data_IF_529441000062
#
_entry.id   IF_529441000062
#
_cell.length_a   1.000
_cell.length_b   1.000
_cell.length_c   1.000
_cell.angle_alpha   90.00
_cell.angle_beta   90.00
_cell.angle_gamma   90.00
#
_symmetry.space_group_name_H-M   'P 1'
#
loop_
_entity.id
_entity.type
_entity.pdbx_description
1 polymer ?
#
# COMPACT_ATOMS: atom_id res chain seq x y z
N UNK A 1 18.85 -13.69 -91.09
CA UNK A 1 18.71 -12.36 -90.34
C UNK A 1 17.81 -12.10 -89.22
N UNK A 2 18.36 -12.05 -88.17
CA UNK A 2 17.27 -11.86 -86.70
C UNK A 2 16.87 -10.60 -86.63
N UNK A 3 15.39 -10.87 -87.17
CA UNK A 3 14.56 -9.78 -86.50
C UNK A 3 14.52 -9.75 -84.50
N UNK A 4 15.12 -8.51 -83.74
CA UNK A 4 15.30 -8.00 -82.53
C UNK A 4 13.95 -7.77 -81.80
N UNK A 5 13.18 -8.45 -81.25
CA UNK A 5 11.94 -7.72 -80.41
C UNK A 5 12.31 -7.15 -79.81
N UNK A 6 11.80 -5.42 -79.72
CA UNK A 6 11.32 -4.77 -78.60
C UNK A 6 9.79 -4.48 -78.38
N UNK A 7 9.28 -5.31 -76.87
CA UNK A 7 8.08 -5.36 -76.15
C UNK A 7 8.48 -4.47 -75.17
N UNK A 8 7.82 -3.02 -75.18
CA UNK A 8 7.84 -2.33 -73.84
C UNK A 8 6.76 -2.97 -72.91
N UNK A 9 7.37 -3.07 -71.78
CA UNK A 9 6.92 -3.05 -70.75
C UNK A 9 6.30 -2.25 -70.29
N UNK A 10 5.06 -1.59 -70.11
CA UNK A 10 4.61 -0.40 -69.40
C UNK A 10 4.19 -1.20 -67.36
N UNK A 11 5.20 -0.15 -66.76
CA UNK A 11 5.42 -0.27 -65.58
C UNK A 11 4.60 0.56 -65.14
N UNK A 12 2.81 -0.65 -64.50
CA UNK A 12 2.22 0.08 -63.84
C UNK A 12 2.63 0.14 -62.50
N UNK A 13 2.91 1.78 -62.55
CA UNK A 13 3.32 1.62 -60.76
C UNK A 13 2.03 1.46 -59.79
N UNK A 14 2.28 0.48 -59.17
CA UNK A 14 0.96 -0.25 -58.06
C UNK A 14 1.27 1.22 -57.30
N UNK A 15 0.32 1.90 -56.99
CA UNK A 15 0.24 2.14 -55.30
C UNK A 15 0.06 1.36 -54.30
N UNK A 16 1.51 1.88 -53.45
CA UNK A 16 1.91 0.89 -52.47
C UNK A 16 0.19 1.21 -51.58
N UNK A 17 -0.14 0.26 -51.57
CA UNK A 17 -1.43 -0.43 -50.47
C UNK A 17 -0.72 0.46 -49.12
N UNK A 18 -1.30 0.95 -48.52
CA UNK A 18 -0.88 1.65 -47.02
C UNK A 18 -0.35 -0.22 -45.91
N UNK A 19 0.68 -0.77 -46.44
CA UNK A 19 1.10 -1.64 -46.25
C UNK A 19 1.28 -1.96 -44.50
N UNK A 20 0.22 -2.49 -43.97
CA UNK A 20 0.41 -2.97 -42.38
C UNK A 20 2.00 -3.13 -41.71
N UNK A 21 2.54 -2.00 -41.07
CA UNK A 21 4.01 -2.24 -40.52
C UNK A 21 3.97 -3.24 -39.34
N UNK A 22 4.73 -4.65 -39.35
CA UNK A 22 4.58 -5.54 -38.92
C UNK A 22 5.53 -4.97 -37.49
N UNK A 23 6.39 -4.49 -37.38
CA UNK A 23 7.17 -4.00 -36.32
C UNK A 23 6.37 -2.72 -35.29
N UNK A 24 5.48 -1.88 -36.05
CA UNK A 24 4.40 -0.80 -35.61
C UNK A 24 3.36 -1.87 -34.70
N UNK A 25 2.90 -2.95 -35.45
CA UNK A 25 1.19 -3.39 -35.35
C UNK A 25 2.05 -4.02 -33.53
N UNK A 26 3.78 -5.00 -33.53
CA UNK A 26 3.87 -5.85 -32.78
C UNK A 26 4.66 -4.82 -31.73
N UNK A 27 4.66 -3.65 -31.36
CA UNK A 27 4.87 -2.20 -30.33
C UNK A 27 3.48 -2.23 -30.11
N UNK A 28 2.78 -1.83 -30.97
CA UNK A 28 1.22 -1.26 -30.85
C UNK A 28 0.65 -2.17 -29.50
N UNK A 29 0.43 -3.60 -29.91
CA UNK A 29 0.31 -4.55 -29.31
C UNK A 29 1.17 -4.90 -28.06
N UNK A 30 2.30 -4.40 -27.75
CA UNK A 30 2.76 -4.21 -26.35
C UNK A 30 2.11 -2.72 -25.54
N UNK A 31 2.19 -1.72 -26.00
CA UNK A 31 1.49 -0.11 -25.29
C UNK A 31 0.59 -0.99 -25.29
N UNK A 32 -0.50 -1.55 -25.99
CA UNK A 32 -1.94 -1.62 -25.75
C UNK A 32 -1.78 -2.82 -24.60
N UNK A 33 -1.10 -3.84 -24.06
CA UNK A 33 -0.93 -4.36 -23.41
C UNK A 33 -1.09 -3.37 -21.79
N UNK A 34 -0.18 -2.31 -21.87
CA UNK A 34 -0.16 -1.40 -20.65
C UNK A 34 -0.93 -1.14 -20.22
N UNK A 35 -1.54 -0.28 -21.49
CA UNK A 35 -2.87 0.91 -21.52
C UNK A 35 -4.26 -0.08 -21.06
N UNK A 36 -4.27 -0.85 -21.33
CA UNK A 36 -5.12 -2.19 -20.71
C UNK A 36 -5.00 -2.82 -18.84
N UNK A 37 -3.65 -2.39 -18.35
CA UNK A 37 -3.39 -2.66 -16.97
C UNK A 37 -4.06 -1.53 -16.46
N UNK A 38 -4.73 -0.12 -16.62
CA UNK A 38 -5.43 0.53 -16.25
C UNK A 38 -6.80 -0.20 -15.64
N UNK A 39 -7.17 -0.89 -16.13
CA UNK A 39 -8.66 -1.92 -15.74
C UNK A 39 -8.21 -2.80 -15.65
N UNK A 40 -7.08 -3.14 -14.99
CA UNK A 40 -7.04 -4.62 -13.70
C UNK A 40 -7.00 -3.89 -12.20
N UNK A 41 -7.87 -4.87 -12.06
CA UNK A 41 -7.69 -4.64 -9.94
C UNK A 41 -6.24 -4.81 -9.59
N UNK A 42 -5.38 -3.81 -8.89
CA UNK A 42 -4.39 -3.80 -8.29
C UNK A 42 -4.57 -4.82 -7.08
N UNK A 43 -3.69 -6.03 -7.02
CA UNK A 43 -3.50 -6.71 -6.00
C UNK A 43 -3.23 -6.33 -4.51
N UNK A 44 -3.64 -5.79 -3.98
CA UNK A 44 -3.03 -5.37 -2.94
C UNK A 44 -3.11 -6.21 -1.79
N UNK A 45 -3.15 -6.40 -0.08
CA UNK A 45 -3.61 -7.01 0.54
C UNK A 45 -4.16 -5.91 1.66
N UNK A 46 -4.87 -6.89 2.17
CA UNK A 46 -6.22 -6.59 2.79
C UNK A 46 -6.07 -6.68 4.20
N UNK A 47 -6.23 -6.30 5.24
CA UNK A 47 -6.26 -6.27 6.41
C UNK A 47 -7.39 -6.14 6.84
N UNK A 48 -7.85 -7.40 8.11
CA UNK A 48 -9.21 -6.47 8.73
C UNK A 48 -9.24 -5.84 9.76
N UNK A 49 -9.65 -4.98 10.47
CA UNK A 49 -9.03 -4.15 11.76
C UNK A 49 -9.90 -4.45 12.68
N UNK A 50 -9.48 -4.89 13.54
CA UNK A 50 -10.66 -4.96 14.72
C UNK A 50 -9.52 -3.94 16.21
N UNK A 51 -8.72 -2.85 15.53
CA UNK A 51 -7.80 -2.13 16.81
C UNK A 51 -8.61 -1.37 17.30
N UNK A 52 -9.50 -0.51 16.88
CA UNK A 52 -10.62 0.24 17.63
C UNK A 52 -11.61 -0.40 18.76
N UNK A 53 -11.77 -1.64 18.70
CA UNK A 53 -12.68 -2.81 19.43
C UNK A 53 -11.47 -3.43 20.94
N UNK A 54 -10.20 -3.30 20.42
CA UNK A 54 -9.07 -4.06 21.45
C UNK A 54 -8.96 -2.61 22.06
N UNK A 55 -8.73 -1.47 21.87
CA UNK A 55 -7.99 -0.22 22.49
C UNK A 55 -9.33 0.27 23.56
N UNK A 56 -10.71 -0.03 22.50
CA UNK A 56 -12.15 0.09 23.70
C UNK A 56 -11.70 -0.57 24.75
N UNK A 57 -11.85 -2.12 24.47
CA UNK A 57 -12.06 -3.11 25.40
C UNK A 57 -10.80 -2.75 26.77
N UNK A 58 -9.45 -2.56 26.43
CA UNK A 58 -8.46 -2.27 27.41
C UNK A 58 -8.85 -0.99 28.21
N UNK A 59 -9.12 0.11 27.38
CA UNK A 59 -9.83 1.37 28.15
C UNK A 59 -10.66 1.15 29.06
N UNK A 60 -11.84 0.44 28.63
CA UNK A 60 -12.61 0.11 29.45
C UNK A 60 -12.45 -0.62 30.93
N UNK A 61 -11.09 -1.71 30.90
CA UNK A 61 -10.97 -1.89 31.61
C UNK A 61 -10.06 -1.24 32.63
N UNK A 62 -9.41 -0.41 32.30
CA UNK A 62 -8.76 0.58 32.50
C UNK A 62 -9.79 1.82 33.41
N UNK A 63 -10.70 2.21 33.04
CA UNK A 63 -11.75 3.12 33.63
C UNK A 63 -12.36 2.15 34.27
N UNK A 64 -12.65 0.84 34.82
CA UNK A 64 -13.25 0.06 35.95
C UNK A 64 -12.46 0.16 36.54
N UNK A 65 -11.44 0.04 37.13
CA UNK A 65 -10.13 0.59 38.09
C UNK A 65 -10.28 2.23 38.58
N UNK A 66 -10.19 2.70 37.66
CA UNK A 66 -10.32 3.89 38.20
C UNK A 66 -11.41 4.27 39.37
N UNK A 67 -11.14 5.80 40.42
CA UNK A 67 -11.72 5.84 41.68
C UNK A 67 -13.35 6.46 41.20
N UNK A 68 -13.85 6.52 42.06
CA UNK A 68 -15.09 7.11 41.53
C UNK A 68 -15.19 8.57 41.60
N UNK A 69 -14.35 9.33 42.35
CA UNK A 69 -14.36 10.59 41.91
C UNK A 69 -13.83 10.87 40.19
N UNK A 70 -12.92 10.29 40.10
CA UNK A 70 -12.22 10.11 38.47
C UNK A 70 -13.88 9.23 37.58
N UNK A 71 -14.36 8.46 37.65
CA UNK A 71 -15.17 7.75 36.76
C UNK A 71 -16.42 9.08 36.82
N UNK A 72 -16.76 10.11 37.45
CA UNK A 72 -17.92 10.64 38.12
C UNK A 72 -17.91 11.91 37.20
N UNK A 73 -16.05 11.99 36.57
CA UNK A 73 -15.97 13.45 35.75
C UNK A 73 -16.76 12.84 33.97
N UNK A 74 -16.66 11.71 33.65
CA UNK A 74 -17.44 11.24 32.59
C UNK A 74 -18.54 11.01 32.91
N UNK A 75 -19.48 11.59 31.46
CA UNK A 75 -21.13 10.98 31.59
C UNK A 75 -21.43 9.92 30.87
N UNK A 76 -19.97 9.32 30.05
CA UNK A 76 -20.74 8.27 29.18
C UNK A 76 -21.53 8.45 28.16
N UNK A 77 -22.05 9.54 28.06
CA UNK A 77 -22.98 9.93 26.57
C UNK A 77 -22.15 11.23 25.71
N UNK A 78 -21.88 10.90 24.57
CA UNK A 78 -21.22 11.54 23.47
C UNK A 78 -21.49 12.57 23.49
N UNK A 79 -23.09 12.99 23.46
CA UNK A 79 -23.69 14.64 22.71
C UNK A 79 -23.19 15.54 24.11
N UNK A 80 -23.18 14.86 25.53
CA UNK A 80 -23.10 15.98 26.49
C UNK A 80 -21.55 15.79 27.27
N UNK A 81 -21.11 14.50 26.94
CA UNK A 81 -19.71 14.19 27.54
C UNK A 81 -18.56 14.47 27.09
N UNK A 82 -18.69 14.87 25.61
CA UNK A 82 -17.33 15.18 24.91
C UNK A 82 -16.77 16.36 25.09
N UNK A 83 -15.41 16.39 24.95
CA UNK A 83 -14.84 17.94 25.28
C UNK A 83 -15.31 18.77 24.90
N UNK A 84 -15.56 19.14 23.76
CA UNK A 84 -15.95 20.55 23.53
C UNK A 84 -17.16 21.03 24.62
N UNK A 85 -17.77 20.69 25.56
CA UNK A 85 -18.85 20.54 26.02
C UNK A 85 -17.97 20.69 27.53
N UNK A 86 -17.16 20.09 27.30
CA UNK A 86 -16.31 20.09 28.72
C UNK A 86 -15.06 20.80 29.34
N UNK A 87 -14.14 21.41 28.04
CA UNK A 87 -13.33 21.86 27.78
C UNK A 87 -13.18 23.36 28.92
N UNK A 88 -14.36 24.15 28.95
CA UNK A 88 -14.63 24.94 29.48
C UNK A 88 -14.69 25.03 31.43
N UNK A 89 -14.51 23.92 31.87
CA UNK A 89 -14.18 23.40 33.17
C UNK A 89 -12.95 23.76 33.54
N UNK A 90 -12.14 23.04 32.49
CA UNK A 90 -10.65 22.84 32.45
C UNK A 90 -9.84 24.28 32.36
N UNK A 91 -10.36 24.91 31.60
CA UNK A 91 -9.77 26.50 30.92
C UNK A 91 -8.50 26.77 31.38
N UNK A 92 -7.99 26.97 32.90
CA UNK A 92 -6.80 27.48 33.42
C UNK A 92 -5.95 26.10 34.11
N UNK A 93 -6.62 24.72 33.51
CA UNK A 93 -6.15 23.50 34.35
C UNK A 93 -4.44 23.20 33.40
N UNK A 94 -3.08 23.36 33.86
CA UNK A 94 -2.07 23.13 33.03
C UNK A 94 -1.83 21.55 32.36
N UNK A 95 -3.06 20.60 32.53
CA UNK A 95 -3.11 19.32 31.95
C UNK A 95 -4.22 19.40 30.55
N UNK A 96 -4.41 20.94 30.44
CA UNK A 96 -5.63 20.72 29.42
C UNK A 96 -5.44 20.13 28.01
N UNK A 97 -4.26 20.48 27.50
CA UNK A 97 -3.51 20.00 26.19
C UNK A 97 -3.45 18.43 26.28
N UNK A 98 -3.16 17.82 27.12
CA UNK A 98 -3.09 16.59 27.91
C UNK A 98 -4.73 15.71 27.63
N UNK A 99 -5.64 16.31 28.40
CA UNK A 99 -6.79 15.72 28.43
C UNK A 99 -7.86 16.36 27.09
N UNK A 100 -7.16 17.34 26.41
CA UNK A 100 -8.30 17.12 25.03
C UNK A 100 -7.80 16.08 24.31
N UNK A 101 -6.68 15.45 24.43
CA UNK A 101 -6.37 14.37 23.45
C UNK A 101 -7.48 13.02 23.56
N UNK A 102 -7.49 13.05 25.31
CA UNK A 102 -7.97 11.56 25.62
C UNK A 102 -9.37 11.32 26.23
N UNK A 103 -10.21 12.80 26.85
CA UNK A 103 -10.95 13.14 26.68
C UNK A 103 -12.23 12.05 26.40
N UNK A 104 -12.65 12.03 24.74
CA UNK A 104 -13.42 11.93 24.33
C UNK A 104 -12.84 10.23 24.74
N UNK A 105 -12.20 9.59 24.45
CA UNK A 105 -11.98 8.16 24.61
C UNK A 105 -12.08 7.36 26.25
N UNK A 106 -11.88 8.46 27.12
CA UNK A 106 -12.31 8.08 28.11
C UNK A 106 -13.57 8.24 28.91
N UNK A 107 -14.22 8.86 27.97
CA UNK A 107 -15.93 9.36 27.74
C UNK A 107 -16.49 8.24 27.31
N UNK A 108 -16.30 7.70 25.89
CA UNK A 108 -16.36 6.30 25.84
C UNK A 108 -16.18 5.31 26.46
N UNK A 109 -15.14 4.96 27.52
CA UNK A 109 -14.69 4.33 27.91
C UNK A 109 -15.52 4.01 29.17
N UNK A 110 -15.83 5.27 29.70
CA UNK A 110 -17.19 5.30 30.65
C UNK A 110 -18.53 4.59 30.11
N UNK A 111 -18.73 4.98 29.16
CA UNK A 111 -20.30 4.27 28.33
C UNK A 111 -19.94 3.11 28.13
N UNK A 112 -18.92 2.13 27.72
CA UNK A 112 -18.69 1.13 27.27
C UNK A 112 -18.86 0.31 29.17
N UNK A 113 -18.26 0.70 29.66
CA UNK A 113 -18.45 0.13 31.16
C UNK A 113 -19.43 0.20 31.91
N UNK A 114 -20.31 1.77 31.81
CA UNK A 114 -21.75 1.26 32.09
C UNK A 114 -22.83 0.32 31.14
N UNK A 115 -22.31 0.03 29.90
CA UNK A 115 -23.53 -0.82 28.74
C UNK A 115 -22.76 -2.11 30.10
N UNK A 116 -21.92 -2.69 30.49
CA UNK A 116 -20.81 -3.94 30.74
C UNK A 116 -21.62 -4.12 32.09
N UNK A 117 -21.29 -3.19 32.89
CA UNK A 117 -22.37 -2.96 34.41
C UNK A 117 -23.46 -3.44 34.55
N UNK A 118 -24.30 -3.22 33.40
CA UNK A 118 -25.17 -4.16 33.09
C UNK A 118 -25.55 -5.45 32.41
N UNK A 119 -24.22 -6.09 32.45
CA UNK A 119 -24.16 -7.68 32.38
C UNK A 119 -23.48 -8.21 33.88
N UNK A 120 -24.06 -9.13 34.65
CA UNK A 120 -23.07 -9.98 35.35
C UNK A 120 -22.09 -10.48 35.16
N UNK A 121 -21.78 -11.10 33.59
CA UNK A 121 -20.78 -12.30 33.25
C UNK A 121 -19.39 -10.73 33.59
N UNK A 122 -19.88 -9.70 33.09
CA UNK A 122 -18.55 -8.73 32.64
C UNK A 122 -18.09 -8.57 34.68
N UNK A 123 -18.69 -8.34 35.82
CA UNK A 123 -18.76 -8.34 36.76
C UNK A 123 -18.25 -10.04 37.38
N UNK A 124 -18.51 -11.03 36.95
CA UNK A 124 -17.76 -12.15 37.10
C UNK A 124 -16.64 -12.13 36.85
N UNK A 125 -16.46 -12.18 35.58
CA UNK A 125 -15.23 -12.12 34.75
C UNK A 125 -13.99 -10.99 35.19
N UNK A 126 -14.45 -9.78 35.61
CA UNK A 126 -13.71 -9.06 36.38
C UNK A 126 -14.30 -7.92 37.51
N UNK A 127 -14.01 -8.78 38.59
CA UNK A 127 -13.93 -8.73 40.01
C UNK A 127 -13.09 -7.51 40.39
N UNK A 128 -13.80 -6.18 40.46
CA UNK A 128 -12.99 -5.27 41.26
C UNK A 128 -12.24 -5.26 42.45
N UNK A 129 -10.69 -5.40 42.51
CA UNK A 129 -9.82 -5.37 43.57
C UNK A 129 -10.36 -4.40 44.68
N UNK A 130 -10.74 -5.03 45.77
CA UNK A 130 -10.77 -4.47 47.36
C UNK A 130 -9.73 -3.83 48.25
N UNK A 131 -8.08 -4.68 48.31
CA UNK A 131 -7.28 -4.14 48.40
C UNK A 131 -7.06 -2.63 47.84
N UNK A 132 -7.04 -1.60 48.57
CA UNK A 132 -5.96 -0.41 48.34
C UNK A 132 -4.58 -0.49 47.79
N UNK A 133 -3.59 -1.31 47.80
CA UNK A 133 -2.27 -1.28 47.40
C UNK A 133 -2.77 -2.43 46.33
N UNK A 134 -3.43 -3.18 46.45
CA UNK A 134 -3.27 -4.27 45.05
C UNK A 134 -4.33 -3.49 42.98
N UNK A 135 -5.47 -2.65 43.69
CA UNK A 135 -5.69 -1.53 43.21
C UNK A 135 -4.96 -0.55 42.66
N UNK A 136 -4.06 0.23 43.64
CA UNK A 136 -3.03 0.74 43.17
C UNK A 136 -2.11 0.15 42.07
N UNK A 137 -1.22 -0.98 42.63
CA UNK A 137 -0.93 -1.40 41.61
C UNK A 137 -1.49 -2.10 40.24
N UNK A 138 -2.44 -2.20 40.01
CA UNK A 138 -3.17 -2.74 39.06
C UNK A 138 -3.23 -1.54 38.21
N UNK A 139 -3.93 -0.09 38.96
CA UNK A 139 -4.15 0.84 37.90
C UNK A 139 -2.53 1.48 36.98
N UNK A 140 -1.43 1.39 38.01
CA UNK A 140 -0.05 1.57 37.56
C UNK A 140 0.18 1.01 35.91
N UNK A 141 0.03 -0.70 36.33
CA UNK A 141 0.37 -1.48 35.68
C UNK A 141 -0.33 -1.13 33.89
N UNK A 142 -1.93 -0.75 34.36
CA UNK A 142 -2.90 -0.75 33.49
C UNK A 142 -2.29 0.69 32.43
N UNK A 143 -1.82 1.84 33.15
CA UNK A 143 -1.47 2.98 32.44
C UNK A 143 -0.64 2.65 31.74
N UNK A 144 0.11 1.80 31.84
CA UNK A 144 1.66 1.59 30.71
C UNK A 144 0.87 1.08 29.96
N UNK A 145 0.19 -0.13 29.94
CA UNK A 145 -0.42 -0.74 28.77
C UNK A 145 -1.54 0.25 27.94
N UNK A 146 -1.86 1.34 28.28
CA UNK A 146 -3.37 2.21 27.80
C UNK A 146 -1.80 3.32 26.72
N UNK A 147 -0.90 3.28 27.40
CA UNK A 147 -0.27 4.62 26.70
C UNK A 147 0.76 3.60 25.78
N UNK A 148 1.14 1.90 25.73
CA UNK A 148 1.42 1.41 24.22
C UNK A 148 0.62 0.86 23.83
N UNK A 149 -0.56 0.68 24.30
CA UNK A 149 -1.90 0.08 22.92
C UNK A 149 -2.17 1.64 22.54
N UNK A 150 -2.25 2.63 22.85
CA UNK A 150 -2.21 3.92 21.94
C UNK A 150 -1.16 4.36 20.90
N UNK A 151 0.07 4.06 21.32
CA UNK A 151 0.89 3.62 20.27
C UNK A 151 1.25 2.95 19.19
N UNK A 152 0.69 1.54 19.38
CA UNK A 152 0.12 0.68 18.84
C UNK A 152 -0.95 1.02 17.87
N UNK A 153 -1.97 1.57 18.58
CA UNK A 153 -3.01 2.07 17.15
C UNK A 153 -2.81 2.83 16.69
N UNK A 154 -1.67 4.13 16.80
CA UNK A 154 -1.24 5.19 16.17
C UNK A 154 -0.59 4.54 14.86
N UNK A 155 0.70 3.53 14.86
CA UNK A 155 1.01 2.79 13.89
C UNK A 155 0.72 1.91 13.28
N UNK A 156 -0.73 1.24 13.77
CA UNK A 156 -1.77 0.77 12.69
C UNK A 156 -2.22 1.49 12.11
N UNK A 157 -2.81 2.71 12.24
CA UNK A 157 -3.58 3.65 11.87
C UNK A 157 -2.28 3.78 10.61
N UNK A 158 -1.30 4.37 10.82
CA UNK A 158 -0.21 4.78 9.66
C UNK A 158 0.04 3.54 8.62
N UNK A 159 0.31 2.21 8.89
CA UNK A 159 0.53 1.50 7.97
C UNK A 159 -1.06 0.61 7.38
N UNK A 160 -2.37 1.10 7.74
CA UNK A 160 -3.51 1.00 7.39
C UNK A 160 -3.39 1.73 5.84
N UNK A 161 -2.86 3.11 6.21
CA UNK A 161 -3.33 3.54 4.70
C UNK A 161 -2.12 3.68 3.43
N UNK A 162 -1.66 2.21 3.53
CA UNK A 162 -0.32 1.63 2.80
C UNK A 162 -1.18 0.00 2.30
N UNK A 163 -2.23 0.11 2.62
CA UNK A 163 -3.36 -1.48 2.73
C UNK A 163 -4.24 -1.01 1.83
N UNK A 164 -4.61 -2.56 1.34
CA UNK A 164 -5.82 -2.44 0.70
C UNK A 164 -6.38 -1.46 -0.20
N UNK A 165 -7.79 -1.27 -0.37
CA UNK A 165 -8.34 0.18 -1.16
C UNK A 165 -7.17 1.20 -1.19
N UNK A 166 -6.60 1.66 -0.37
CA UNK A 166 -5.68 3.01 -0.25
C UNK A 166 -4.37 2.97 -1.34
N UNK A 167 -3.83 1.91 -0.91
CA UNK A 167 -2.52 1.16 -1.93
C UNK A 167 -3.51 1.02 -3.33
N UNK A 168 -4.58 0.10 -2.97
CA UNK A 168 -5.32 0.08 -4.83
C UNK A 168 -5.05 0.98 -5.49
N UNK A 169 -5.99 2.47 -5.25
CA UNK A 169 -6.38 3.43 -5.64
C UNK A 169 -4.69 4.28 -6.03
N UNK A 170 -3.48 4.73 -4.76
CA UNK A 170 -2.42 4.84 -5.37
C UNK A 170 -1.64 4.01 -6.48
N UNK A 171 -1.68 3.14 -6.26
CA UNK A 171 -1.22 2.05 -7.24
C UNK A 171 -1.93 2.07 -8.78
N UNK A 172 -3.30 2.59 -8.92
CA UNK A 172 -3.85 2.34 -9.84
C UNK A 172 -3.70 3.97 -10.62
N UNK A 173 -4.00 4.85 -9.56
CA UNK A 173 -3.35 6.25 -9.89
C UNK A 173 -1.80 6.27 -10.87
N UNK A 174 -0.89 5.54 -10.53
CA UNK A 174 0.60 5.76 -10.99
C UNK A 174 0.46 5.12 -12.42
N UNK A 175 -0.38 4.01 -12.71
CA UNK A 175 -0.43 3.20 -14.42
C UNK A 175 -0.67 4.12 -15.09
N UNK A 176 -2.09 5.18 -14.33
CA UNK A 176 -3.01 5.81 -15.62
C UNK A 176 -1.72 7.34 -15.29
N UNK A 177 -1.31 7.64 -14.84
CA UNK A 177 0.10 8.81 -14.93
C UNK A 177 1.19 8.33 -15.93
N UNK A 178 1.36 6.75 -15.96
CA UNK A 178 2.33 6.21 -16.99
C UNK A 178 1.70 6.18 -18.06
N UNK A 179 0.38 6.21 -18.32
CA UNK A 179 -0.23 5.92 -19.65
C UNK A 179 -0.82 7.52 -20.26
N UNK A 180 -1.14 8.21 -19.50
CA UNK A 180 -1.67 9.78 -19.79
C UNK A 180 -0.80 10.66 -19.11
N UNK A 181 -0.56 10.70 -18.61
CA UNK A 181 0.87 11.75 -17.66
C UNK A 181 0.02 12.33 -16.65
N UNK A 182 0.98 12.57 -15.40
CA UNK A 182 1.10 13.07 -14.17
C UNK A 182 -0.41 14.09 -14.10
N UNK A 183 -1.20 13.91 -12.58
CA UNK A 183 -2.36 13.96 -11.95
C UNK A 183 -3.32 13.49 -13.42
N UNK A 184 -3.54 12.80 -14.54
CA UNK A 184 -4.66 12.37 -15.57
C UNK A 184 -4.87 11.10 -15.07
N UNK A 185 -6.20 11.12 -15.16
CA UNK A 185 -6.99 10.17 -14.52
C UNK A 185 -8.09 9.54 -15.58
N UNK A 186 -8.08 9.51 -16.59
CA UNK A 186 -9.11 9.51 -17.84
C UNK A 186 -8.55 9.66 -18.90
N UNK A 187 -9.20 9.31 -19.61
CA UNK A 187 -9.22 9.55 -21.42
C UNK A 187 -9.22 11.30 -21.81
N UNK A 188 -8.35 11.68 -21.27
CA UNK A 188 -8.25 13.26 -21.46
C UNK A 188 -7.11 14.07 -21.26
N UNK A 189 -6.41 13.50 -22.42
CA UNK A 189 -5.11 13.41 -22.30
C UNK A 189 -4.80 15.17 -22.48
N UNK A 190 -3.52 15.69 -22.02
CA UNK A 190 -3.20 17.13 -21.58
C UNK A 190 -1.89 17.33 -22.51
N UNK A 191 -1.76 18.32 -23.75
CA UNK A 191 -0.65 18.34 -24.26
C UNK A 191 0.68 18.51 -23.61
N UNK A 192 0.65 19.15 -22.33
CA UNK A 192 2.06 19.24 -21.60
C UNK A 192 2.25 18.26 -20.61
N UNK A 193 1.19 17.66 -20.40
CA UNK A 193 1.04 16.16 -19.29
C UNK A 193 1.67 15.09 -20.14
N UNK A 194 0.85 14.87 -21.27
CA UNK A 194 0.73 13.87 -22.16
C UNK A 194 2.26 13.45 -23.30
N UNK A 195 2.20 14.54 -23.85
CA UNK A 195 3.35 14.99 -24.90
C UNK A 195 4.93 15.35 -24.43
N UNK A 196 6.08 14.17 -25.33
CA UNK A 196 7.41 15.11 -24.85
C UNK A 196 7.31 16.35 -25.75
N UNK A 197 8.54 17.20 -25.61
CA UNK A 197 8.55 18.47 -26.14
C UNK A 197 7.47 19.62 -26.12
N UNK A 198 7.62 20.25 -27.72
CA UNK A 198 6.42 21.31 -27.32
C UNK A 198 5.13 20.64 -28.40
N UNK A 199 5.32 19.58 -28.59
CA UNK A 199 4.31 18.38 -28.99
C UNK A 199 4.26 18.70 -30.56
N UNK A 200 5.11 18.78 -31.44
CA UNK A 200 5.46 18.15 -32.81
C UNK A 200 6.45 16.64 -32.75
N UNK A 201 6.23 15.91 -33.88
CA UNK A 201 6.57 14.74 -34.39
C UNK A 201 8.05 15.07 -34.24
N UNK A 202 8.97 15.53 -34.42
CA UNK A 202 9.80 15.51 -34.41
C UNK A 202 10.46 15.38 -32.72
N UNK A 203 9.92 16.62 -31.88
CA UNK A 203 10.49 17.12 -30.78
C UNK A 203 9.97 15.95 -29.84
N UNK A 204 8.62 15.06 -30.09
CA UNK A 204 8.25 14.32 -29.41
C UNK A 204 8.23 12.64 -29.21
N UNK A 205 8.85 12.42 -30.97
CA UNK A 205 9.00 10.86 -30.87
C UNK A 205 10.34 10.97 -31.81
N UNK A 206 11.03 11.82 -32.60
CA UNK A 206 12.55 11.85 -32.99
C UNK A 206 13.63 12.07 -32.06
N UNK A 207 13.08 13.27 -31.42
CA UNK A 207 14.42 14.32 -30.41
C UNK A 207 14.57 13.19 -29.46
N UNK A 208 14.81 11.80 -28.89
CA UNK A 208 15.21 10.96 -28.16
C UNK A 208 14.74 11.11 -26.82
N UNK A 209 13.65 11.74 -26.47
CA UNK A 209 13.08 12.14 -25.32
C UNK A 209 11.77 11.35 -25.37
N UNK A 210 11.45 10.23 -26.53
CA UNK A 210 9.80 9.34 -26.25
C UNK A 210 9.97 8.60 -24.69
N UNK A 211 8.86 8.61 -25.03
CA UNK A 211 8.43 7.96 -23.25
C UNK A 211 8.07 8.90 -22.24
N UNK A 212 7.47 9.84 -22.19
CA UNK A 212 7.03 10.75 -21.29
C UNK A 212 5.52 9.82 -20.66
N UNK A 213 4.94 9.07 -21.65
CA UNK A 213 3.97 8.55 -21.41
C UNK A 213 3.67 7.30 -22.40
N UNK A 214 2.52 6.55 -22.38
CA UNK A 214 2.33 5.64 -22.84
C UNK A 214 1.55 5.69 -24.09
N UNK A 215 0.49 7.29 -24.01
CA UNK A 215 -0.09 7.80 -25.30
C UNK A 215 0.54 8.19 -25.91
N UNK A 216 1.95 9.06 -25.34
CA UNK A 216 2.58 9.76 -26.66
C UNK A 216 3.19 8.56 -27.38
N UNK A 217 4.04 7.68 -27.01
CA UNK A 217 4.54 6.69 -27.33
C UNK A 217 3.77 6.00 -28.95
N UNK A 218 2.18 5.75 -27.96
CA UNK A 218 1.31 5.08 -29.18
C UNK A 218 1.10 5.97 -30.36
N UNK A 219 0.94 7.61 -30.09
CA UNK A 219 0.85 8.28 -31.00
C UNK A 219 2.36 8.26 -32.07
N UNK A 220 3.36 8.32 -31.27
CA UNK A 220 4.77 7.99 -32.14
C UNK A 220 4.74 7.03 -33.26
N UNK A 221 4.64 5.79 -32.69
CA UNK A 221 4.28 4.49 -33.73
C UNK A 221 3.42 4.59 -34.73
N UNK A 222 1.85 5.37 -34.68
CA UNK A 222 0.83 4.96 -34.98
C UNK A 222 0.48 6.32 -36.17
N UNK A 223 0.74 7.69 -36.14
CA UNK A 223 0.05 8.90 -36.65
C UNK A 223 1.16 9.24 -37.16
N UNK A 224 0.78 10.03 -38.32
CA UNK A 224 1.52 10.72 -39.55
C UNK A 224 2.38 12.07 -38.71
N UNK A 225 3.68 12.85 -39.11
CA UNK A 225 3.51 13.69 -38.78
C UNK A 225 2.65 14.69 -39.23
N UNK A 226 1.93 14.46 -40.95
CA UNK A 226 0.89 15.31 -41.73
C UNK A 226 -0.16 14.75 -41.02
N UNK A 227 -1.13 15.00 -41.15
CA UNK A 227 -2.93 15.08 -41.48
C UNK A 227 -3.37 13.88 -42.46
N UNK A 228 -2.65 12.71 -42.52
CA UNK A 228 -3.23 12.13 -43.48
C UNK A 228 -3.71 10.32 -42.97
N UNK A 229 -4.03 9.80 -43.42
CA UNK A 229 -4.05 8.83 -43.53
C UNK A 229 -3.23 7.49 -42.93
N UNK A 230 -3.19 6.80 -41.94
CA UNK A 230 -1.91 5.89 -41.28
C UNK A 230 -2.97 4.88 -41.07
N UNK A 231 -2.02 3.70 -41.78
CA UNK A 231 -2.90 2.37 -40.91
C UNK A 231 -1.37 1.56 -40.59
N UNK A 232 -0.51 2.02 -40.39
CA UNK A 232 0.76 1.33 -40.07
C UNK A 232 0.87 0.52 -38.28
N UNK A 233 -0.23 0.70 -37.86
CA UNK A 233 -0.43 0.18 -36.12
C UNK A 233 -1.52 -0.81 -36.59
N UNK A 234 -2.70 0.05 -37.00
CA UNK A 234 -4.20 -0.73 -36.98
C UNK A 234 -4.89 -0.52 -38.35
N UNK A 235 -5.85 -1.34 -38.32
CA UNK A 235 -6.54 -1.70 -39.71
C UNK A 235 -7.51 -0.09 -39.76
N UNK A 236 -8.30 0.47 -40.56
CA UNK A 236 -8.82 1.63 -40.82
C UNK A 236 -8.10 2.91 -40.35
N UNK A 237 -7.65 3.62 -41.08
CA UNK A 237 -6.92 4.74 -40.80
C UNK A 237 -6.94 5.44 -39.82
N UNK A 238 -5.86 6.31 -39.05
CA UNK A 238 -6.27 7.25 -38.12
C UNK A 238 -5.53 8.52 -39.12
N UNK A 239 -6.67 9.25 -39.22
CA UNK A 239 -5.98 10.95 -40.23
C UNK A 239 -5.80 12.19 -38.90
N UNK A 240 -5.62 11.91 -37.90
CA UNK A 240 -4.77 12.85 -37.09
C UNK A 240 -4.00 13.08 -37.47
N UNK A 241 -2.96 14.26 -37.16
CA UNK A 241 -1.40 14.52 -38.19
C UNK A 241 -0.93 15.41 -36.49
N UNK A 242 0.41 15.25 -36.29
CA UNK A 242 0.89 15.88 -35.72
C UNK A 242 1.38 17.57 -36.04
N UNK A 243 0.85 17.86 -37.29
CA UNK A 243 0.67 19.19 -37.52
C UNK A 243 -0.20 19.84 -37.31
N UNK A 244 -1.32 19.31 -36.83
CA UNK A 244 -2.51 19.84 -36.28
C UNK A 244 -2.18 19.69 -34.92
N UNK A 245 -3.28 18.88 -34.30
CA UNK A 245 -3.82 18.28 -32.98
C UNK A 245 -3.98 16.19 -33.02
N UNK A 246 -2.43 15.46 -32.70
CA UNK A 246 -2.94 14.15 -32.43
C UNK A 246 -3.67 13.78 -31.80
N UNK A 247 -3.40 14.87 -30.56
CA UNK A 247 -4.38 14.22 -29.08
C UNK A 247 -5.70 13.14 -29.70
N UNK A 248 -6.69 13.36 -30.15
CA UNK A 248 -7.81 12.84 -30.58
C UNK A 248 -6.95 11.64 -30.78
N UNK A 249 -6.16 11.00 -31.69
CA UNK A 249 -5.80 9.68 -31.97
C UNK A 249 -5.94 8.58 -30.85
N UNK A 250 -4.93 9.17 -29.67
CA UNK A 250 -5.16 8.29 -28.05
C UNK A 250 -6.57 7.80 -27.86
N UNK A 251 -7.63 8.04 -27.86
CA UNK A 251 -8.61 7.49 -28.11
C UNK A 251 -9.03 6.69 -29.12
N UNK A 252 -8.67 6.76 -30.35
CA UNK A 252 -9.13 5.82 -31.27
C UNK A 252 -7.89 4.50 -31.34
N UNK A 253 -7.14 5.03 -31.07
CA UNK A 253 -5.81 3.98 -30.68
C UNK A 253 -5.83 2.79 -29.82
N UNK A 254 -6.50 3.77 -28.88
CA UNK A 254 -6.71 2.69 -27.25
C UNK A 254 -8.19 1.78 -27.66
N UNK A 255 -9.18 1.93 -28.17
CA UNK A 255 -10.09 1.59 -29.05
C UNK A 255 -9.76 0.49 -29.52
N UNK A 256 -8.53 0.26 -30.44
CA UNK A 256 -8.25 -0.40 -31.11
C UNK A 256 -7.21 -1.48 -30.53
N UNK A 257 -7.15 -1.38 -29.06
CA UNK A 257 -6.06 -2.10 -28.51
C UNK A 257 -7.09 -3.74 -28.11
N UNK A 258 -6.35 -4.47 -28.22
CA UNK A 258 -7.15 -6.51 -28.45
C UNK A 258 -7.90 -6.04 -26.91
N UNK A 259 -8.95 -6.60 -26.51
CA UNK A 259 -9.76 -7.22 -24.88
C UNK A 259 -8.85 -7.72 -24.34
N UNK A 260 -9.15 -6.92 -22.87
CA UNK A 260 -8.22 -7.58 -21.76
C UNK A 260 -8.38 -9.16 -21.55
N UNK A 261 -6.86 -9.60 -21.02
CA UNK A 261 -6.77 -10.85 -20.35
C UNK A 261 -7.48 -10.35 -18.73
N UNK A 262 -8.55 -11.36 -18.18
CA UNK A 262 -8.67 -10.94 -17.11
C UNK A 262 -7.94 -11.00 -15.66
N UNK A 263 -7.61 -10.60 -14.77
CA UNK A 263 -7.24 -10.79 -13.46
C UNK A 263 -6.48 -9.85 -13.25
N UNK A 264 -6.21 -10.20 -11.83
CA UNK A 264 -5.66 -8.90 -10.88
C UNK A 264 -3.74 -8.48 -11.29
N UNK A 265 -4.35 -6.84 -11.73
CA UNK A 265 -2.79 -6.16 -11.99
C UNK A 265 -1.50 -6.82 -10.32
N UNK A 266 -0.62 -7.26 -10.71
CA UNK A 266 0.02 -7.63 -9.57
C UNK A 266 1.49 -7.32 -10.26
N UNK A 267 2.80 -6.94 -9.16
CA UNK A 267 3.88 -6.37 -9.30
C UNK A 267 4.73 -6.90 -10.55
N UNK A 268 4.82 -7.93 -10.29
CA UNK A 268 5.32 -9.16 -10.98
C UNK A 268 4.68 -8.93 -12.83
N UNK A 269 3.53 -8.53 -12.56
CA UNK A 269 2.67 -8.31 -13.81
C UNK A 269 3.50 -6.80 -14.82
N UNK A 270 3.57 -5.77 -13.88
CA UNK A 270 3.43 -4.79 -14.08
C UNK A 270 5.67 -4.91 -14.51
N UNK A 271 6.32 -5.73 -13.57
CA UNK A 271 7.41 -5.60 -14.17
C UNK A 271 7.66 -6.53 -15.61
N UNK A 272 6.70 -7.77 -15.73
CA UNK A 272 7.03 -8.58 -16.98
C UNK A 272 6.45 -6.96 -17.96
N UNK A 273 5.73 -6.27 -17.79
CA UNK A 273 5.59 -5.45 -18.99
C UNK A 273 6.54 -4.45 -19.28
N UNK A 274 7.22 -4.04 -18.20
CA UNK A 274 8.71 -3.60 -18.46
C UNK A 274 9.77 -3.99 -19.14
N UNK A 275 9.50 -5.23 -18.85
CA UNK A 275 10.68 -6.42 -19.12
C UNK A 275 10.51 -6.60 -20.94
N UNK A 276 9.21 -7.29 -20.99
CA UNK A 276 8.70 -6.75 -22.60
C UNK A 276 9.13 -5.94 -23.49
N UNK A 277 8.66 -4.37 -23.33
CA UNK A 277 9.22 -3.16 -23.67
C UNK A 277 11.05 -3.02 -24.02
N UNK A 278 11.49 -3.70 -22.35
CA UNK A 278 13.05 -3.34 -22.95
C UNK A 278 13.08 -4.40 -23.94
N UNK A 279 13.27 -5.93 -24.18
CA UNK A 279 13.04 -6.51 -25.48
C UNK A 279 12.96 -6.20 -26.46
N UNK A 280 11.80 -5.14 -26.59
CA UNK A 280 11.77 -4.73 -27.82
C UNK A 280 11.96 -3.44 -28.34
N UNK A 281 12.76 -2.53 -27.62
CA UNK A 281 13.72 -1.69 -28.19
C UNK A 281 14.42 -2.11 -29.25
N UNK A 282 14.94 -1.59 -30.29
CA UNK A 282 15.62 -1.54 -31.42
C UNK A 282 16.49 -0.89 -31.13
N UNK A 283 17.95 -1.44 -31.50
CA UNK A 283 19.07 -0.56 -31.64
C UNK A 283 19.30 -0.06 -32.83
N UNK A 284 19.28 1.23 -33.53
CA UNK A 284 19.33 1.44 -34.76
C UNK A 284 21.12 2.71 -35.04
N UNK A 285 22.07 2.16 -35.60
CA UNK A 285 23.03 2.90 -35.29
C UNK A 285 23.00 3.48 -36.87
N UNK A 286 23.08 5.43 -36.88
CA UNK A 286 23.29 6.31 -38.04
C UNK A 286 24.84 6.49 -37.61
N UNK A 287 25.39 7.36 -38.64
CA UNK A 287 26.84 7.53 -38.91
C UNK A 287 27.78 8.34 -37.73
N UNK A 288 26.66 8.50 -36.58
CA UNK A 288 27.08 9.92 -35.37
C UNK A 288 26.33 9.16 -33.98
N UNK A 289 25.58 8.35 -34.40
CA UNK A 289 24.70 7.77 -32.74
C UNK A 289 24.37 6.35 -33.02
N UNK A 290 23.94 5.87 -31.98
CA UNK A 290 22.47 4.94 -31.73
C UNK A 290 21.54 5.58 -31.08
N UNK A 291 20.78 5.09 -31.73
CA UNK A 291 19.14 4.88 -31.42
C UNK A 291 18.29 4.07 -30.42
N UNK A 292 18.14 4.00 -29.38
CA UNK A 292 17.19 2.85 -28.92
C UNK A 292 15.52 3.75 -29.17
N UNK A 293 15.18 2.80 -29.85
CA UNK A 293 13.28 2.93 -30.24
C UNK A 293 12.58 1.80 -30.50
N UNK A 294 11.36 2.25 -30.65
CA UNK A 294 9.82 1.97 -30.98
C UNK A 294 9.95 1.81 -32.45
N UNK A 295 8.69 0.87 -32.87
CA UNK A 295 8.23 1.31 -33.94
C UNK A 295 8.88 1.19 -35.53
N UNK A 296 9.20 1.69 -36.78
CA UNK A 296 9.77 1.46 -37.69
C UNK A 296 10.55 2.54 -37.91
N UNK A 297 12.02 2.43 -38.11
CA UNK A 297 12.79 3.34 -38.89
C UNK A 297 13.41 2.56 -40.00
N UNK A 298 13.48 3.38 -41.05
CA UNK A 298 13.97 3.28 -42.51
C UNK A 298 14.73 4.29 -42.53
N UNK A 299 16.35 3.94 -43.00
CA UNK A 299 17.16 4.62 -43.67
C UNK A 299 17.61 5.51 -42.39
N UNK A 300 17.65 4.77 -41.19
CA UNK A 300 18.00 5.57 -39.83
C UNK A 300 17.25 6.63 -39.59
N UNK A 301 16.04 6.80 -40.18
CA UNK A 301 15.25 8.23 -40.28
C UNK A 301 13.98 7.87 -39.42
N UNK A 302 13.57 8.92 -38.47
CA UNK A 302 12.48 8.98 -37.51
C UNK A 302 11.68 9.99 -37.94
N UNK A 303 11.04 10.06 -39.59
CA UNK A 303 10.57 11.28 -39.48
C UNK A 303 9.44 11.85 -39.11
N UNK A 304 8.21 10.55 -39.15
CA UNK A 304 6.96 10.29 -39.02
C UNK A 304 6.46 10.33 -40.63
N UNK A 305 7.00 10.39 -41.40
CA UNK A 305 6.42 9.67 -42.82
C UNK A 305 6.06 8.44 -42.88
N UNK A 306 5.64 7.86 -43.75
CA UNK A 306 5.35 6.56 -43.81
C UNK A 306 6.56 5.82 -44.03
N UNK A 307 6.35 4.74 -43.25
CA UNK A 307 7.58 3.70 -42.69
C UNK A 307 8.60 4.22 -42.34
N UNK A 308 7.86 5.23 -40.85
CA UNK A 308 8.85 5.73 -40.34
C UNK A 308 8.56 6.46 -39.06
N UNK A 309 7.80 5.78 -38.94
CA UNK A 309 6.92 5.69 -37.22
C UNK A 309 7.45 5.47 -36.20
N UNK A 310 7.70 5.88 -35.56
CA UNK A 310 8.76 5.45 -34.66
C UNK A 310 8.94 6.30 -33.16
N UNK A 311 9.41 5.89 -32.27
CA UNK A 311 9.28 6.66 -30.78
C UNK A 311 11.33 6.56 -30.62
N UNK A 312 11.54 7.37 -29.94
CA UNK A 312 13.13 7.60 -29.96
C UNK A 312 13.62 7.79 -28.92
N UNK A 313 14.18 6.92 -27.54
CA UNK A 313 14.67 7.00 -25.88
C UNK A 313 15.91 7.15 -25.90
N UNK A 314 16.69 7.82 -26.88
CA UNK A 314 18.06 7.92 -26.77
C UNK A 314 18.76 8.30 -25.57
N UNK A 315 18.32 9.64 -25.17
CA UNK A 315 18.88 10.62 -24.30
C UNK A 315 18.84 10.03 -22.63
N UNK A 316 17.70 8.43 -22.52
CA UNK A 316 17.78 7.74 -21.23
C UNK A 316 19.11 6.93 -21.56
N UNK A 317 19.69 6.39 -22.32
CA UNK A 317 20.42 5.26 -22.54
C UNK A 317 22.42 5.74 -23.01
N UNK A 318 23.00 5.66 -22.84
CA UNK A 318 24.41 6.31 -23.04
C UNK A 318 25.48 5.59 -22.12
N UNK A 319 26.17 6.55 -21.80
CA UNK A 319 26.98 6.97 -20.46
C UNK A 319 26.67 6.29 -19.52
N UNK A 320 27.59 5.63 -18.18
CA UNK A 320 27.23 5.43 -16.94
C UNK A 320 26.03 6.41 -16.23
N UNK A 321 25.73 7.68 -16.28
CA UNK A 321 25.13 8.61 -15.92
C UNK A 321 23.77 8.15 -15.90
N UNK A 322 23.45 7.86 -16.83
CA UNK A 322 21.88 7.55 -18.16
C UNK A 322 21.64 6.22 -16.79
N UNK A 323 20.06 6.05 -16.53
CA UNK A 323 19.68 4.85 -15.58
C UNK A 323 19.10 3.90 -16.78
N UNK A 324 18.96 4.10 -17.95
CA UNK A 324 18.41 3.35 -19.12
C UNK A 324 16.92 3.44 -19.01
N UNK A 325 16.72 2.26 -19.25
CA UNK A 325 15.03 1.66 -19.11
C UNK A 325 14.10 2.47 -18.04
N UNK A 326 14.88 2.14 -16.75
CA UNK A 326 14.06 2.68 -15.28
C UNK A 326 14.00 4.59 -15.21
N UNK A 327 14.82 5.07 -16.23
CA UNK A 327 14.90 6.47 -16.42
C UNK A 327 13.89 6.76 -17.51
N UNK A 328 13.12 6.37 -18.20
CA UNK A 328 11.78 6.68 -18.45
C UNK A 328 10.77 6.71 -18.09
N UNK A 329 9.97 8.27 -17.85
CA UNK A 329 9.22 8.51 -17.48
C UNK A 329 8.10 7.54 -16.98
N UNK A 330 6.97 7.13 -17.96
CA UNK A 330 6.39 6.19 -17.68
C UNK A 330 6.63 4.95 -16.96
N UNK A 331 7.81 4.78 -17.75
CA UNK A 331 8.05 3.24 -16.82
C UNK A 331 8.32 3.52 -14.99
N UNK A 332 9.25 4.50 -15.21
CA UNK A 332 9.14 5.03 -13.26
C UNK A 332 7.60 4.74 -12.90
N UNK A 333 7.01 5.52 -13.55
CA UNK A 333 5.70 5.34 -12.70
C UNK A 333 4.93 3.91 -13.12
N UNK A 334 5.20 2.81 -13.65
CA UNK A 334 4.67 1.82 -13.29
C UNK A 334 5.60 0.85 -12.03
N UNK A 335 6.60 1.19 -12.20
CA UNK A 335 7.70 0.73 -11.29
C UNK A 335 7.37 1.31 -9.98
N UNK A 336 6.92 2.92 -9.89
CA UNK A 336 5.75 3.23 -8.65
C UNK A 336 4.79 2.29 -8.19
N UNK A 337 4.08 1.95 -9.16
CA UNK A 337 2.86 0.90 -8.81
C UNK A 337 3.04 -0.37 -8.44
N UNK A 338 4.18 -0.52 -9.29
CA UNK A 338 4.86 -1.92 -8.75
C UNK A 338 4.95 -2.20 -7.01
N UNK A 339 5.85 -1.00 -6.48
CA UNK A 339 6.52 -0.74 -5.64
C UNK A 339 4.97 -0.43 -4.34
N UNK A 340 4.21 0.38 -5.27
CA UNK A 340 2.79 0.17 -3.67
C UNK A 340 2.32 -0.92 -3.94
N UNK A 341 2.07 -1.78 -4.75
CA UNK A 341 1.52 -3.19 -4.54
C UNK A 341 2.26 -4.01 -3.61
N UNK A 342 3.77 -4.17 -3.89
CA UNK A 342 4.20 -4.82 -3.01
C UNK A 342 4.57 -4.45 -1.82
N UNK A 343 4.62 -3.05 -1.57
CA UNK A 343 4.92 -2.68 0.13
C UNK A 343 3.24 -2.30 0.72
N UNK A 344 2.31 -2.50 -0.28
CA UNK A 344 0.92 -3.33 0.49
C UNK A 344 0.99 -4.51 1.15
N UNK A 345 1.53 -5.31 0.81
CA UNK A 345 1.84 -6.94 1.54
C UNK A 345 2.89 -6.75 2.49
N UNK A 346 3.66 -5.65 2.98
CA UNK A 346 4.66 -5.57 3.75
C UNK A 346 4.09 -4.99 4.42
N UNK A 347 3.57 -3.59 4.56
CA UNK A 347 2.42 -3.00 5.26
C UNK A 347 1.11 -3.75 6.07
N UNK A 348 0.50 -4.85 5.40
CA UNK A 348 -0.14 -5.71 6.18
C UNK A 348 0.25 -7.03 6.72
N UNK A 349 1.27 -7.11 6.69
CA UNK A 349 2.36 -8.39 7.61
C UNK A 349 2.58 -7.42 8.82
N UNK A 350 3.30 -6.26 8.91
CA UNK A 350 4.13 -5.56 9.47
C UNK A 350 2.30 -4.67 10.92
N UNK A 351 1.34 -4.44 10.17
CA UNK A 351 -0.34 -4.25 11.10
C UNK A 351 -0.43 -5.62 11.55
N UNK A 352 -0.31 -7.17 10.95
CA UNK A 352 -0.57 -8.29 11.60
C UNK A 352 0.38 -8.47 12.91
N UNK A 353 1.48 -8.04 12.48
CA UNK A 353 2.39 -8.49 14.01
C UNK A 353 1.83 -6.81 14.96
N UNK A 354 1.66 -6.14 14.42
CA UNK A 354 1.50 -5.07 15.66
C UNK A 354 0.27 -5.16 16.62
N UNK A 355 -0.94 -5.78 15.73
CA UNK A 355 -2.23 -6.26 16.09
C UNK A 355 -1.97 -7.48 17.07
N UNK A 356 -1.00 -8.22 16.88
CA UNK A 356 -0.72 -9.31 17.64
C UNK A 356 -0.45 -8.63 19.35
N UNK A 357 0.70 -7.79 18.95
CA UNK A 357 1.21 -6.98 20.44
C UNK A 357 -0.02 -6.73 21.02
N UNK A 358 -0.93 -6.05 20.25
CA UNK A 358 -1.98 -5.18 20.69
C UNK A 358 -2.93 -5.93 21.61
N UNK A 359 -3.42 -7.80 20.85
CA UNK A 359 -3.95 -8.75 21.34
C UNK A 359 -3.39 -9.28 22.75
N UNK A 360 -1.97 -9.15 22.77
CA UNK A 360 -1.00 -9.79 23.90
C UNK A 360 -1.24 -8.19 24.79
N UNK A 361 -1.09 -7.02 24.80
CA UNK A 361 -1.69 -6.09 25.47
C UNK A 361 -3.09 -6.19 26.43
N UNK A 362 -4.01 -6.96 25.64
CA UNK A 362 -5.42 -6.94 26.06
C UNK A 362 -5.45 -8.36 26.73
N UNK A 363 -4.76 -9.15 26.81
CA UNK A 363 -4.53 -10.27 27.64
C UNK A 363 -3.77 -9.91 29.04
N UNK A 364 -2.48 -9.19 28.92
CA UNK A 364 -1.85 -8.75 30.22
C UNK A 364 -3.25 -7.66 31.20
N UNK A 365 -3.60 -7.38 30.52
CA UNK A 365 -4.95 -6.00 30.31
C UNK A 365 -5.82 -6.85 31.85
N UNK A 366 -6.59 -7.84 31.05
CA UNK A 366 -7.15 -9.50 31.52
C UNK A 366 -6.26 -9.54 33.22
N UNK A 367 -5.32 -9.88 32.88
CA UNK A 367 -4.79 -10.57 34.02
C UNK A 367 -4.13 -9.96 35.22
N UNK A 368 -3.98 -8.68 34.51
CA UNK A 368 -3.59 -7.74 35.95
C UNK A 368 -4.82 -7.50 36.72
N UNK A 369 -6.28 -7.23 35.86
CA UNK A 369 -7.71 -7.26 36.50
C UNK A 369 -7.48 -8.88 37.38
N UNK A 370 -7.59 -9.75 37.05
CA UNK A 370 -7.55 -11.17 37.42
C UNK A 370 -6.74 -11.49 38.46
N UNK A 371 -5.40 -11.46 38.39
CA UNK A 371 -4.04 -12.02 39.16
C UNK A 371 -4.30 -10.96 40.32
N UNK A 372 -5.53 -10.59 41.08
CA UNK A 372 -5.48 -9.49 42.04
C UNK A 372 -6.86 -10.84 42.64
N UNK A 373 -7.10 -12.40 42.28
CA UNK A 373 -7.72 -12.99 42.95
C UNK A 373 -6.48 -14.02 43.76
N UNK A 374 -5.22 -13.90 42.90
CA UNK A 374 -4.56 -14.59 44.02
C UNK A 374 -4.33 -14.01 45.50
N UNK A 375 -4.62 -12.77 45.86
CA UNK A 375 -4.22 -12.18 47.10
C UNK A 375 -5.93 -12.44 47.91
N UNK A 376 -7.13 -12.80 47.07
CA UNK A 376 -8.57 -13.50 48.00
C UNK A 376 -8.09 -14.66 48.39
N UNK A 377 -7.09 -15.71 48.09
CA UNK A 377 -6.54 -17.11 49.06
C UNK A 377 -5.42 -16.57 49.95
N UNK A 378 -5.25 -15.61 50.03
CA UNK A 378 -3.67 -15.11 50.98
C UNK A 378 -4.52 -14.59 52.14
N UNK A 379 -6.11 -13.73 52.33
CA UNK A 379 -6.23 -13.35 52.96
C UNK A 379 -7.40 -14.07 54.20
N UNK A 380 -8.09 -15.36 53.74
CA UNK A 380 -8.98 -16.32 54.41
C UNK A 380 -8.53 -17.58 55.43
N UNK A 381 -7.42 -17.43 55.37
CA UNK A 381 -6.65 -18.23 56.64
C UNK A 381 -5.65 -17.89 57.05
N UNK A 382 -5.59 -17.33 58.18
CA UNK A 382 -4.54 -16.88 59.40
C UNK A 382 -5.48 -16.14 60.45
N UNK A 383 -6.28 -16.64 61.17
CA UNK A 383 -7.14 -17.01 62.78
C UNK A 383 -6.97 -17.92 63.13
N UNK A 384 -6.19 -18.27 63.89
CA UNK A 384 -6.39 -19.61 64.79
C UNK A 384 -5.58 -21.06 64.34
N UNK A 385 -4.10 -21.10 64.14
CA UNK A 385 -3.66 -22.26 64.52
C UNK A 385 -1.93 -22.48 64.96
N UNK A 386 -1.27 -21.34 63.88
CA UNK A 386 -0.45 -21.88 63.74
C UNK A 386 0.24 -22.00 65.31
N UNK A 387 -0.18 -21.81 66.50
CA UNK A 387 0.47 -21.07 68.17
C UNK A 387 0.81 -22.28 68.69
N UNK A 388 0.05 -23.92 67.78
CA UNK A 388 -0.28 -24.74 68.19
C UNK A 388 0.68 -26.03 68.04
N UNK A 389 1.27 -25.66 66.54
CA UNK A 389 1.69 -26.82 65.55
C UNK A 389 3.67 -26.17 65.73
N UNK A 390 4.01 -25.06 66.28
CA UNK A 390 5.25 -24.48 66.79
C UNK A 390 5.49 -25.39 67.91
N UNK A 391 4.49 -25.89 69.04
CA UNK A 391 4.94 -25.88 70.13
C UNK A 391 4.99 -27.85 70.34
N UNK A 392 3.94 -28.41 69.15
CA UNK A 392 4.28 -29.70 68.87
C UNK A 392 5.74 -29.95 68.17
N UNK A 393 5.79 -28.93 67.11
CA UNK A 393 6.95 -29.46 66.39
C UNK A 393 8.56 -29.01 66.99
N UNK A 394 8.48 -28.41 68.27
CA UNK A 394 10.04 -27.96 69.51
C UNK A 394 9.68 -29.14 70.37
N UNK A 395 8.20 -30.29 70.50
CA UNK A 395 8.82 -30.97 71.34
C UNK A 395 9.35 -32.02 70.63
N UNK A 396 9.05 -33.03 69.37
CA UNK A 396 9.45 -33.76 68.89
C UNK A 396 10.97 -33.37 68.24
N UNK A 397 11.56 -32.29 68.66
CA UNK A 397 12.84 -32.22 67.64
C UNK A 397 13.94 -32.08 69.45
N UNK A 398 13.19 -32.38 70.04
CA UNK A 398 14.46 -32.02 71.23
C UNK A 398 14.58 -33.68 71.84
N UNK A 399 13.22 -34.73 71.22
CA UNK A 399 13.43 -36.11 71.33
C UNK A 399 14.46 -36.72 70.63
N UNK A 400 14.95 -35.97 69.47
CA UNK A 400 15.78 -36.39 68.21
C UNK A 400 17.17 -36.21 68.66
N UNK A 401 17.54 -35.21 69.74
CA UNK A 401 18.64 -35.43 69.88
C UNK A 401 19.71 -36.20 70.79
N UNK A 402 19.02 -37.19 70.99
CA UNK A 402 19.11 -38.55 71.95
C UNK A 402 19.66 -39.45 71.49
N UNK A 403 19.26 -39.59 69.93
CA UNK A 403 20.12 -41.06 69.23
C UNK A 403 21.06 -40.90 67.95
N UNK A 404 22.03 -40.74 68.30
CA UNK A 404 23.16 -40.66 67.49
C UNK A 404 23.58 -42.22 66.87
N UNK A 405 23.26 -42.57 66.28
CA UNK A 405 23.66 -44.34 65.69
C UNK A 405 22.34 -44.91 64.45
N UNK A 406 22.35 -43.87 63.22
CA UNK A 406 21.71 -44.59 62.35
C UNK A 406 21.59 -44.28 60.95
N UNK A 407 22.95 -43.60 60.25
CA UNK A 407 22.96 -43.57 59.01
C UNK A 407 24.84 -43.75 58.55
N UNK A 408 24.15 -45.32 58.71
CA UNK A 408 25.49 -46.00 57.71
C UNK A 408 24.68 -47.12 57.49
N UNK A 409 25.31 -47.54 56.04
CA UNK A 409 24.58 -49.24 55.56
C UNK A 409 23.55 -49.29 54.94
N UNK A 410 23.50 -49.12 53.78
CA UNK A 410 22.93 -50.15 52.48
C UNK A 410 22.47 -49.66 51.27
N UNK A 411 23.15 -49.87 50.18
CA UNK A 411 23.83 -50.45 49.80
C UNK A 411 22.93 -51.28 48.71
N UNK A 412 22.58 -50.70 47.41
CA UNK A 412 23.11 -51.76 46.59
C UNK A 412 22.75 -50.92 45.02
#
# INVERSE_FOLDING_TARGET
MLVRKITMFAVVAVAADAAIEAENVADFHLLCEITQAEKLPPKTAEVNDETSSIIAEINTINMSLADEAWRNLFTGDAATGNWDKKAKDYEQATFKDDWAQKWNSWNEAKANLKAKEENKEWEQRFPRPQSPTMLKNARSKLESITVEAARLEDLIKSQLQNTGAAASTMANQKVKEAIYGEGLTNYAPEKGKTLAGDGTYGQACAGGKSGKTVANDLLCICVLATAENSDECVTNSISEGWNSNPLPAIAKLIQKCPAKAGGPLTAAKLHGMISAFASRLRSHKNVASVYQHLGKMSAGTCSGATGQLCATYTSYFGDNTKGGITSIPWVKKLEEAANIISNSHNAAATTEALKARLRALRVSAWTIYNGNEEAKSAITNTKGNDTQQLQAAAKECNKLKSNKSTCETTGK
#
